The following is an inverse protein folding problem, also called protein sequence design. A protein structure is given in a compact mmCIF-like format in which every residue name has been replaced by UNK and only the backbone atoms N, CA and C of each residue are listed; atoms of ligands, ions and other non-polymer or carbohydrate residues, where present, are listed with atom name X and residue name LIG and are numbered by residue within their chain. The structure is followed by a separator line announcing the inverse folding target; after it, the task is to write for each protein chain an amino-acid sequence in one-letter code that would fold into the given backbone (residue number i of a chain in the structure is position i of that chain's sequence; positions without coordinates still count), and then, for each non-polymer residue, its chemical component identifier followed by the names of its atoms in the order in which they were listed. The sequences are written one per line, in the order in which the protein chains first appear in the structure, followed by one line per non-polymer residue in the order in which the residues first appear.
data_IF_078491080947
#
_entry.id   IF_078491080947
#
_cell.length_a   1.000
_cell.length_b   1.000
_cell.length_c   1.000
_cell.angle_alpha   90.00
_cell.angle_beta   90.00
_cell.angle_gamma   90.00
#
_symmetry.space_group_name_H-M   'P 1'
#
loop_
_entity.id
_entity.type
_entity.pdbx_description
1 polymer ?
#
# COMPACT_ATOMS: atom_id res chain seq x y z
N UNK A 1 -16.49 17.97 -5.57
CA UNK A 1 -15.50 17.81 -6.21
C UNK A 1 -15.56 16.78 -7.37
N UNK A 2 -15.13 16.68 -8.53
CA UNK A 2 -15.33 15.68 -9.32
C UNK A 2 -14.57 14.69 -9.44
N UNK A 3 -15.19 13.36 -10.00
CA UNK A 3 -14.45 12.58 -9.25
C UNK A 3 -12.75 12.19 -9.37
N UNK A 4 -12.25 12.62 -10.85
CA UNK A 4 -11.43 12.98 -11.62
C UNK A 4 -10.31 13.72 -10.50
N UNK A 5 -11.08 14.47 -9.85
CA UNK A 5 -10.38 15.84 -9.25
C UNK A 5 -10.02 15.32 -7.75
N UNK A 6 -10.73 14.37 -7.39
CA UNK A 6 -10.40 13.43 -6.14
C UNK A 6 -9.20 12.27 -6.09
N UNK A 7 -9.51 11.36 -7.41
CA UNK A 7 -8.61 10.41 -7.92
C UNK A 7 -7.00 11.30 -8.34
N UNK A 8 -7.10 12.09 -8.77
CA UNK A 8 -5.89 12.54 -8.91
C UNK A 8 -5.53 13.60 -7.84
N UNK A 9 -6.34 14.05 -7.11
CA UNK A 9 -5.84 14.80 -5.45
C UNK A 9 -4.10 14.21 -4.39
N UNK A 10 -3.60 15.22 -5.05
CA UNK A 10 -1.99 15.29 -4.81
C UNK A 10 -2.13 14.73 -3.13
N UNK A 11 -3.10 14.86 -2.39
CA UNK A 11 -3.18 14.28 -1.04
C UNK A 11 -3.21 13.02 -1.00
N UNK A 12 -4.07 12.61 -1.93
CA UNK A 12 -4.42 10.99 -1.74
C UNK A 12 -3.59 10.24 -2.56
N UNK A 13 -2.35 10.72 -3.10
CA UNK A 13 -0.92 9.92 -3.93
C UNK A 13 -0.30 9.97 -3.08
N UNK A 14 0.21 11.26 -2.75
CA UNK A 14 1.02 11.33 -1.01
C UNK A 14 1.10 10.93 -0.42
N UNK A 15 0.07 10.90 0.69
CA UNK A 15 -0.43 10.50 1.81
C UNK A 15 -0.01 8.80 1.80
N UNK A 16 -0.18 8.13 1.14
CA UNK A 16 -0.36 6.79 1.35
C UNK A 16 1.26 6.36 0.32
N UNK A 17 2.34 7.56 -0.38
CA UNK A 17 3.44 7.36 -0.63
C UNK A 17 4.15 7.44 0.66
N UNK A 18 4.47 8.58 1.21
CA UNK A 18 5.21 9.04 2.35
C UNK A 18 4.65 8.19 3.70
N UNK A 19 3.35 7.86 3.85
CA UNK A 19 2.93 7.02 4.95
C UNK A 19 3.16 5.58 5.01
N UNK A 20 3.48 4.83 3.90
CA UNK A 20 4.15 3.35 3.30
C UNK A 20 5.96 4.16 3.43
N UNK A 21 6.86 5.07 3.46
CA UNK A 21 8.00 5.43 3.24
C UNK A 21 8.28 5.62 5.12
N UNK A 22 7.68 6.27 5.40
CA UNK A 22 7.70 6.44 6.94
C UNK A 22 7.61 5.04 7.87
N UNK A 23 6.64 3.89 7.40
CA UNK A 23 6.07 2.85 7.90
C UNK A 23 7.45 1.67 7.71
N UNK A 24 8.10 1.87 6.38
CA UNK A 24 9.42 0.94 5.97
C UNK A 24 10.28 1.21 7.11
N UNK A 25 10.35 2.95 6.98
CA UNK A 25 11.60 3.22 8.63
C UNK A 25 11.21 2.41 9.56
N UNK A 26 9.99 3.18 9.93
CA UNK A 26 9.65 2.60 11.20
C UNK A 26 9.92 0.72 11.41
N UNK A 27 9.14 0.04 10.82
CA UNK A 27 9.40 -1.28 10.14
C UNK A 27 10.58 -1.67 10.60
N UNK A 28 12.40 -1.21 9.60
CA UNK A 28 13.20 -1.24 9.89
C UNK A 28 13.76 -0.94 10.58
N UNK A 29 14.01 0.33 11.54
CA UNK A 29 14.56 0.75 12.24
C UNK A 29 13.80 -0.37 13.91
N UNK A 30 12.49 -0.59 13.88
CA UNK A 30 12.09 -2.03 15.07
C UNK A 30 13.18 -3.29 14.86
N UNK A 31 13.19 -3.61 13.76
CA UNK A 31 13.66 -4.69 13.52
C UNK A 31 15.34 -4.54 13.76
N UNK A 32 16.24 -3.36 13.45
CA UNK A 32 17.47 -2.93 14.18
C UNK A 32 17.44 -3.21 15.22
N UNK A 33 16.51 -2.99 16.29
CA UNK A 33 16.36 -3.03 17.71
C UNK A 33 15.89 -4.31 18.49
N UNK A 34 15.95 -5.01 17.31
CA UNK A 34 15.89 -6.66 17.76
C UNK A 34 14.33 -6.95 18.00
N UNK A 35 13.47 -6.09 17.55
CA UNK A 35 12.07 -6.42 18.22
C UNK A 35 11.62 -7.38 16.44
N UNK A 36 11.04 -8.53 17.22
CA UNK A 36 10.14 -9.69 16.28
C UNK A 36 9.06 -9.43 15.89
N UNK A 37 8.12 -8.44 16.78
CA UNK A 37 6.89 -8.26 16.13
C UNK A 37 6.56 -6.44 16.44
N UNK A 38 5.52 -5.68 15.82
CA UNK A 38 5.66 -4.59 15.74
C UNK A 38 4.03 -4.24 16.21
N UNK A 39 4.44 -3.14 16.81
CA UNK A 39 3.14 -2.14 17.69
C UNK A 39 2.20 -2.05 17.37
N UNK A 40 0.72 -1.95 18.09
CA UNK A 40 -0.27 -1.88 17.78
C UNK A 40 -0.50 -0.58 16.87
N UNK A 41 0.50 0.15 17.91
CA UNK A 41 0.14 1.61 16.84
C UNK A 41 0.88 1.68 15.85
N UNK A 42 2.21 0.82 15.02
CA UNK A 42 2.31 0.73 13.75
C UNK A 42 1.27 0.11 12.96
N UNK A 43 0.66 -0.51 13.43
CA UNK A 43 -0.87 -1.42 12.86
C UNK A 43 -1.79 -0.42 12.13
N UNK A 44 -2.13 0.19 13.54
CA UNK A 44 -3.17 1.54 13.35
C UNK A 44 -2.68 2.23 11.83
N UNK A 45 -1.46 2.89 12.28
CA UNK A 45 -0.92 3.44 11.13
C UNK A 45 -1.21 2.78 9.54
N UNK A 46 -0.97 1.43 9.83
CA UNK A 46 -0.94 0.53 8.40
C UNK A 46 -2.20 0.98 7.82
N UNK A 47 -2.91 0.51 8.26
CA UNK A 47 -4.89 0.54 8.56
C UNK A 47 -5.06 1.96 7.92
N UNK A 48 -4.55 3.20 8.62
CA UNK A 48 -5.10 4.13 7.82
C UNK A 48 -4.23 4.99 7.06
N UNK A 49 -3.15 4.27 6.56
CA UNK A 49 -2.73 4.55 5.18
C UNK A 49 -3.12 3.69 3.95
N UNK A 50 -3.62 2.22 4.16
CA UNK A 50 -4.70 1.75 3.21
C UNK A 50 -5.98 1.96 3.54
N UNK A 51 -6.25 2.42 4.53
CA UNK A 51 -7.79 2.90 4.06
C UNK A 51 -8.00 4.31 2.96
N UNK A 52 -6.77 5.07 2.85
CA UNK A 52 -6.75 5.93 2.08
C UNK A 52 -6.48 5.52 0.58
N UNK A 53 -5.40 3.91 0.50
CA UNK A 53 -5.27 3.57 -0.58
C UNK A 53 -6.73 2.77 -1.64
N UNK A 54 -7.18 2.42 0.03
CA UNK A 54 -8.54 1.74 -0.36
C UNK A 54 -9.64 3.01 -1.44
N UNK A 55 -9.69 3.92 -0.57
CA UNK A 55 -10.30 5.19 -1.28
C UNK A 55 -9.81 5.41 -3.05
N UNK A 56 -8.35 5.72 -2.76
CA UNK A 56 -7.76 5.85 -4.34
C UNK A 56 -8.15 4.41 -5.42
N UNK A 57 -8.34 3.37 -5.05
CA UNK A 57 -8.46 2.21 -5.81
C UNK A 57 -10.50 2.47 -6.06
N UNK A 58 -10.78 2.40 -5.22
CA UNK A 58 -11.96 2.55 -5.27
C UNK A 58 -12.19 4.16 -6.55
N UNK A 59 -12.23 5.26 -6.18
CA UNK A 59 -12.05 6.15 -7.35
C UNK A 59 -11.44 5.68 -8.47
N UNK A 60 -10.69 5.00 -8.70
CA UNK A 60 -9.88 4.64 -9.93
C UNK A 60 -11.15 3.13 -10.25
N UNK A 61 -11.40 2.57 -9.46
CA UNK A 61 -12.64 1.62 -10.69
C UNK A 61 -13.89 2.02 -10.96
N UNK A 62 -14.69 3.34 -10.20
CA UNK A 62 -15.76 3.89 -10.85
C UNK A 62 -15.21 4.92 -11.83
N UNK A 63 -14.10 5.93 -11.92
CA UNK A 63 -13.62 6.19 -12.99
C UNK A 63 -13.37 4.96 -14.11
N UNK A 64 -13.31 3.98 -14.20
CA UNK A 64 -12.89 2.69 -15.16
C UNK A 64 -13.94 2.47 -15.71
N UNK A 65 -15.25 2.20 -14.99
CA UNK A 65 -16.60 1.78 -14.96
C UNK A 65 -17.42 2.83 -15.50
N UNK A 66 -17.11 3.97 -15.08
CA UNK A 66 -17.82 5.55 -15.72
C UNK A 66 -16.86 5.65 -17.13
N UNK A 67 -16.54 4.72 -17.82
CA UNK A 67 -16.20 4.91 -19.20
C UNK A 67 -14.85 6.03 -19.30
N UNK A 68 -14.16 6.25 -18.23
CA UNK A 68 -13.12 6.68 -18.36
C UNK A 68 -11.32 6.08 -17.91
N UNK A 69 -11.39 4.86 -18.72
CA UNK A 69 -10.03 4.44 -18.28
C UNK A 69 -8.64 4.87 -18.92
N UNK A 70 -7.64 4.39 -17.73
CA UNK A 70 -6.62 5.01 -18.34
C UNK A 70 -5.63 5.23 -19.40
N UNK A 71 -4.91 6.53 -19.35
CA UNK A 71 -4.56 6.26 -21.18
C UNK A 71 -3.39 5.21 -21.23
N UNK A 72 -2.69 4.64 -19.96
CA UNK A 72 -2.08 3.63 -20.07
C UNK A 72 -2.04 2.34 -19.58
N UNK A 73 -1.84 1.11 -20.49
CA UNK A 73 -2.06 0.11 -19.96
C UNK A 73 -1.07 -0.70 -18.30
N UNK A 74 -0.06 0.38 -18.51
CA UNK A 74 0.77 0.00 -17.31
C UNK A 74 -0.06 0.15 -16.17
N UNK A 75 -0.27 1.94 -16.33
CA UNK A 75 -1.50 2.49 -15.19
C UNK A 75 -2.49 0.76 -14.42
N UNK A 76 -3.00 0.41 -14.96
CA UNK A 76 -3.65 -0.72 -14.55
C UNK A 76 -2.93 -1.73 -14.01
N UNK A 77 -1.80 -2.57 -14.34
CA UNK A 77 -1.31 -2.92 -14.16
C UNK A 77 -0.78 -2.86 -12.66
N UNK A 78 -0.12 -1.30 -12.64
CA UNK A 78 0.56 -0.80 -11.10
C UNK A 78 -0.69 -0.74 -9.91
N UNK A 79 -1.96 -0.41 -10.82
CA UNK A 79 -2.97 -0.33 -9.97
C UNK A 79 -3.38 -1.74 -9.29
N UNK A 80 -3.72 -2.79 -9.91
CA UNK A 80 -3.53 -4.29 -9.25
C UNK A 80 -2.56 -4.47 -8.29
N UNK A 81 -1.10 -4.25 -8.83
CA UNK A 81 -0.05 -4.80 -7.76
C UNK A 81 -0.36 -3.66 -6.42
N UNK A 82 -0.52 -2.48 -6.18
CA UNK A 82 -1.35 -1.94 -5.49
C UNK A 82 -2.24 -2.29 -4.41
N UNK A 83 -3.47 -2.99 -5.48
CA UNK A 83 -4.56 -3.55 -4.52
C UNK A 83 -3.86 -4.92 -3.76
N UNK A 84 -3.49 -5.21 -4.88
CA UNK A 84 -2.45 -6.94 -4.24
C UNK A 84 -1.24 -6.75 -2.77
N UNK A 85 -0.32 -5.66 -3.08
CA UNK A 85 0.62 -5.41 -2.09
C UNK A 85 -0.09 -5.10 -0.88
N UNK A 86 -1.18 -4.18 -0.81
CA UNK A 86 -2.33 -3.18 0.33
C UNK A 86 -3.02 -4.38 0.60
N UNK A 87 -3.52 -5.54 -0.10
CA UNK A 87 -3.86 -7.00 0.76
C UNK A 87 -3.16 -7.67 1.61
N UNK A 88 -1.69 -7.52 0.74
CA UNK A 88 -0.88 -8.03 1.59
C UNK A 88 -0.26 -7.55 3.05
N UNK A 89 -0.64 -5.99 3.01
CA UNK A 89 -0.28 -5.43 3.78
C UNK A 89 -1.98 -5.93 5.64
N UNK A 90 -2.71 -5.32 4.65
CA UNK A 90 -4.10 -5.97 5.45
C UNK A 90 -3.66 -7.41 6.26
N UNK A 91 -4.00 -8.53 5.40
CA UNK A 91 -3.85 -9.91 5.56
C UNK A 91 -2.51 -10.15 6.76
N UNK A 92 -1.58 -9.59 6.99
CA UNK A 92 -0.13 -9.46 7.63
C UNK A 92 -0.95 -8.74 8.90
N UNK A 93 -1.66 -7.98 9.60
CA UNK A 93 -2.54 -7.76 10.36
C UNK A 93 -2.21 -8.98 11.48
N UNK A 94 -2.23 -8.62 12.96
CA UNK A 94 -2.44 -9.19 14.07
C UNK A 94 -3.84 -9.80 14.39
N UNK A 95 -3.98 -11.61 14.03
CA UNK A 95 -4.69 -12.11 14.01
C UNK A 95 -5.69 -12.54 12.83
N UNK A 96 -5.05 -11.90 11.37
CA UNK A 96 -5.32 -12.39 10.54
C UNK A 96 -5.26 -13.54 10.11
N UNK A 97 -5.94 -14.45 8.76
CA UNK A 97 -5.50 -15.72 8.18
C UNK A 97 -3.76 -15.49 7.89
N UNK A 98 -3.79 -14.91 7.15
CA UNK A 98 -2.21 -14.80 6.29
C UNK A 98 -0.86 -15.20 7.34
N UNK A 99 -1.60 -13.90 8.16
CA UNK A 99 -0.46 -13.87 8.98
C UNK A 99 -0.64 -15.02 10.24
N UNK A 100 -1.47 -15.76 10.43
CA UNK A 100 -1.22 -17.16 11.18
C UNK A 100 -1.02 -18.46 10.36
N UNK A 101 -0.98 -18.57 8.75
CA UNK A 101 -0.39 -19.51 7.87
C UNK A 101 1.42 -19.11 7.90
N UNK A 102 1.44 -18.04 7.56
CA UNK A 102 2.79 -17.63 7.27
C UNK A 102 4.02 -17.67 8.62
N UNK A 103 2.98 -17.35 9.91
CA UNK A 103 3.82 -17.88 11.27
C UNK A 103 3.64 -19.12 11.71
N UNK A 104 3.13 -20.34 10.75
CA UNK A 104 2.79 -21.70 11.06
C UNK A 104 4.89 -21.58 10.92
N UNK A 105 5.31 -21.35 10.45
CA UNK A 105 7.04 -21.24 10.07
C UNK A 105 7.67 -20.18 10.67
N UNK A 106 7.99 -20.05 12.26
CA UNK A 106 8.35 -18.92 13.15
C UNK A 106 9.99 -18.11 12.65
N UNK A 107 10.68 -19.53 12.43
CA UNK A 107 12.08 -19.26 11.77
C UNK A 107 11.86 -18.52 10.62
N UNK A 108 11.43 -18.35 9.60
CA UNK A 108 11.26 -17.92 8.68
C UNK A 108 10.63 -16.04 8.45
N UNK A 109 9.87 -15.78 9.74
CA UNK A 109 9.08 -15.09 9.71
C UNK A 109 9.28 -13.64 10.32
N UNK A 110 10.18 -12.77 10.34
CA UNK A 110 10.42 -11.49 10.59
C UNK A 110 9.72 -10.37 10.15
N UNK A 111 8.60 -10.42 10.87
CA UNK A 111 7.50 -9.64 10.87
C UNK A 111 8.35 -7.89 10.80
N UNK A 112 9.16 -7.23 11.27
CA UNK A 112 9.52 -5.80 10.72
C UNK A 112 10.02 -5.92 9.49
N UNK A 113 11.16 -6.70 8.84
CA UNK A 113 11.69 -6.86 8.05
C UNK A 113 10.92 -6.87 6.89
N UNK A 114 9.87 -8.11 6.54
CA UNK A 114 8.38 -8.50 5.78
C UNK A 114 7.61 -7.33 5.55
N UNK A 115 7.45 -6.49 6.49
CA UNK A 115 6.67 -5.00 6.45
C UNK A 115 7.31 -4.04 5.87
N UNK A 116 8.44 -3.96 6.16
CA UNK A 116 9.47 -3.15 6.11
C UNK A 116 9.55 -3.00 4.00
N UNK A 117 9.63 -4.28 3.78
CA UNK A 117 9.99 -5.09 2.41
C UNK A 117 8.31 -4.14 1.20
N UNK A 118 7.39 -4.60 2.17
CA UNK A 118 5.71 -4.46 1.66
C UNK A 118 5.79 -2.91 1.41
N UNK A 119 5.85 -2.50 2.61
CA UNK A 119 5.69 -0.80 2.59
C UNK A 119 6.90 -0.05 1.58
N UNK A 120 7.62 -0.89 1.67
CA UNK A 120 8.44 0.20 0.34
C UNK A 120 8.10 -0.30 -1.31
N UNK A 121 7.55 -1.24 -0.88
CA UNK A 121 7.25 -1.85 -2.38
C UNK A 121 5.50 -1.10 -2.95
N UNK A 122 4.80 -0.69 -1.63
CA UNK A 122 3.81 -0.20 -2.00
C UNK A 122 4.02 0.84 -2.60
N UNK A 123 5.09 1.80 -1.64
CA UNK A 123 5.26 3.23 -2.00
C UNK A 123 5.91 3.24 -3.56
N UNK A 124 6.55 2.30 -3.85
CA UNK A 124 6.76 2.12 -4.97
C UNK A 124 6.10 1.83 -6.23
N UNK A 125 5.24 0.85 -5.86
CA UNK A 125 4.22 0.76 -6.80
C UNK A 125 3.27 2.10 -6.93
N UNK A 126 2.78 2.86 -6.21
CA UNK A 126 1.91 3.67 -6.55
C UNK A 126 2.63 4.60 -7.19
N UNK A 127 3.87 5.47 -6.95
CA UNK A 127 4.61 6.04 -7.99
C UNK A 127 4.51 6.15 -8.74
N UNK A 128 4.77 3.98 -9.29
CA UNK A 128 5.07 4.23 -10.61
C UNK A 128 3.40 4.11 -11.33
N UNK A 129 2.19 3.51 -10.44
CA UNK A 129 1.05 3.73 -10.81
C UNK A 129 0.98 5.85 -11.03
N UNK A 130 1.04 6.23 -10.64
CA UNK A 130 0.96 7.76 -10.65
C UNK A 130 1.95 7.96 -11.82
N UNK A 131 3.07 7.87 -12.04
CA UNK A 131 3.59 8.35 -12.68
C UNK A 131 3.20 7.66 -14.38
N UNK A 132 2.82 6.52 -14.35
CA UNK A 132 1.81 6.38 -15.51
C UNK A 132 0.58 6.70 -16.21
N UNK A 133 0.28 7.16 -15.23
CA UNK A 133 -1.09 8.04 -15.28
C UNK A 133 -1.53 9.30 -15.66
N UNK A 134 -0.26 9.83 -15.43
CA UNK A 134 0.18 11.28 -15.50
C UNK A 134 0.65 11.72 -16.87
N UNK A 135 0.18 10.37 -18.27
CA UNK A 135 0.85 10.85 -19.62
C UNK A 135 0.46 11.90 -20.59
N UNK A 136 0.83 12.70 -20.11
CA UNK A 136 0.98 13.93 -21.56
C UNK A 136 0.21 13.42 -22.42
N UNK A 137 -0.46 13.96 -23.51
CA UNK A 137 -0.76 14.22 -25.35
C UNK A 137 0.86 13.59 -25.96
#
# INVERSE_FOLDING_TARGET
MSLNQIHGAAVLVWTPVVGNLVLAVWAWGSGLRGRRTLSPVFWAAVLLVLAVVAVQAAAGVLLFLGGTPPRRGLHLLYAVLVVVAGGAQYGLRPGAFLRRFLSAAPEAFHEPRVLALLCLTQAALIMRAWMTGLGSP
#
